data_IF_723144614847
#
_entry.id   IF_723144614847
#
_cell.length_a   1.000
_cell.length_b   1.000
_cell.length_c   1.000
_cell.angle_alpha   90.00
_cell.angle_beta   90.00
_cell.angle_gamma   90.00
#
_symmetry.space_group_name_H-M   'P 1'
#
loop_
_entity.id
_entity.type
_entity.pdbx_description
1 polymer ?
#
# COMPACT_ATOMS: atom_id res chain seq x y z
N UNK A 1 12.44 -19.09 12.83
CA UNK A 1 12.38 -19.21 11.22
C UNK A 1 12.96 -20.15 10.55
N UNK A 2 11.97 -20.85 9.69
CA UNK A 2 12.55 -21.79 8.63
C UNK A 2 14.22 -21.40 8.31
N UNK A 3 15.18 -22.37 7.84
CA UNK A 3 16.54 -22.35 7.10
C UNK A 3 15.93 -21.37 5.33
N UNK A 4 14.58 -22.31 5.45
CA UNK A 4 14.44 -21.64 3.92
C UNK A 4 13.91 -20.45 3.65
N UNK A 5 12.99 -19.60 4.93
CA UNK A 5 12.73 -18.36 4.55
C UNK A 5 13.99 -17.56 5.18
N UNK A 6 15.22 -17.94 5.65
CA UNK A 6 16.17 -16.77 5.92
C UNK A 6 16.96 -16.76 4.90
N UNK A 7 16.93 -17.81 4.08
CA UNK A 7 17.55 -18.02 2.71
C UNK A 7 16.80 -17.20 1.54
N UNK A 8 15.79 -17.22 1.72
CA UNK A 8 14.82 -16.73 0.81
C UNK A 8 15.41 -15.40 1.05
N UNK A 9 15.00 -14.94 2.49
CA UNK A 9 15.28 -13.44 2.75
C UNK A 9 16.53 -12.95 2.50
N UNK A 10 17.51 -14.09 2.27
CA UNK A 10 18.73 -13.02 2.14
C UNK A 10 18.94 -12.78 0.81
N UNK A 11 18.32 -14.14 -0.05
CA UNK A 11 18.41 -13.93 -1.41
C UNK A 11 17.61 -12.76 -1.67
N UNK A 12 16.61 -12.07 -1.28
CA UNK A 12 15.95 -11.08 -1.29
C UNK A 12 16.35 -9.49 -0.87
N UNK A 13 16.82 -9.32 -0.03
CA UNK A 13 17.83 -8.22 0.29
C UNK A 13 18.90 -7.76 -0.55
N UNK A 14 19.69 -9.65 -0.91
CA UNK A 14 21.26 -8.97 -2.17
C UNK A 14 20.37 -8.46 -3.44
N UNK A 15 19.06 -8.55 -3.88
CA UNK A 15 19.00 -8.13 -5.00
C UNK A 15 18.61 -6.80 -4.78
N UNK A 16 17.92 -6.41 -3.59
CA UNK A 16 17.55 -4.99 -3.34
C UNK A 16 19.20 -4.11 -3.00
N UNK A 17 19.95 -5.03 -2.65
CA UNK A 17 21.34 -4.23 -2.72
C UNK A 17 21.67 -4.09 -3.96
N UNK A 18 21.19 -5.05 -5.13
CA UNK A 18 22.16 -4.94 -6.59
C UNK A 18 21.52 -4.07 -7.02
N UNK A 19 20.49 -3.77 -6.85
CA UNK A 19 19.29 -2.32 -7.07
C UNK A 19 19.62 -1.24 -6.57
N UNK A 20 20.36 -1.03 -5.56
CA UNK A 20 20.62 0.25 -4.52
C UNK A 20 21.98 0.33 -5.42
N UNK A 21 22.98 -0.45 -5.22
CA UNK A 21 24.53 0.22 -5.93
C UNK A 21 23.96 0.27 -7.06
N UNK A 22 23.29 0.07 -8.13
CA UNK A 22 23.18 0.15 -9.74
C UNK A 22 22.37 1.46 -9.65
N UNK A 23 21.10 1.78 -9.16
CA UNK A 23 20.01 3.01 -8.50
C UNK A 23 21.10 4.24 -8.30
N UNK A 24 22.40 4.30 -7.28
CA UNK A 24 23.71 4.61 -7.05
C UNK A 24 24.81 5.46 -7.92
N UNK A 25 24.86 4.10 -8.81
CA UNK A 25 25.85 4.74 -9.85
C UNK A 25 24.90 5.68 -10.63
N UNK A 26 23.61 5.84 -11.49
CA UNK A 26 22.67 6.12 -11.97
C UNK A 26 22.59 7.63 -11.41
N UNK A 27 22.76 8.00 -9.94
CA UNK A 27 22.50 9.06 -8.91
C UNK A 27 24.03 9.78 -9.07
N UNK A 28 24.81 9.05 -8.81
CA UNK A 28 26.17 9.87 -8.82
C UNK A 28 26.73 10.02 -10.51
N UNK A 29 26.42 9.33 -11.74
CA UNK A 29 26.31 10.13 -12.46
C UNK A 29 25.43 11.44 -13.07
N UNK A 30 24.68 11.28 -12.49
CA UNK A 30 23.67 12.75 -12.78
C UNK A 30 24.18 13.71 -11.92
N UNK A 31 24.61 13.64 -11.24
CA UNK A 31 25.65 14.86 -10.62
C UNK A 31 26.76 14.86 -10.77
N UNK A 32 27.51 14.57 -11.55
CA UNK A 32 28.86 14.19 -11.84
C UNK A 32 29.39 16.09 -11.86
N UNK A 33 28.53 16.97 -12.58
CA UNK A 33 28.60 18.37 -13.13
C UNK A 33 28.43 19.42 -11.66
N UNK A 34 27.96 18.49 -10.52
CA UNK A 34 27.17 19.71 -9.38
C UNK A 34 28.93 19.64 -8.29
N UNK A 35 28.95 20.78 -7.82
CA UNK A 35 30.08 20.88 -6.60
C UNK A 35 30.59 19.37 -5.57
N UNK A 36 31.50 19.25 -5.30
CA UNK A 36 32.27 17.99 -4.62
C UNK A 36 31.17 18.18 -3.28
N UNK A 37 31.07 19.39 -2.81
CA UNK A 37 29.87 19.38 -1.66
C UNK A 37 28.65 18.47 -1.64
N UNK A 38 27.39 19.69 -2.56
CA UNK A 38 26.80 18.40 -3.14
C UNK A 38 26.56 17.44 -3.63
N UNK A 39 27.69 16.97 -3.86
CA UNK A 39 27.82 15.38 -4.51
C UNK A 39 28.02 14.86 -3.12
N UNK A 40 28.81 15.48 -1.85
CA UNK A 40 29.19 14.54 -0.74
C UNK A 40 27.76 14.65 -0.16
N UNK A 41 26.90 15.80 -0.16
CA UNK A 41 25.91 15.12 0.84
C UNK A 41 25.03 14.52 -0.10
N UNK A 42 25.00 14.18 -1.34
CA UNK A 42 23.47 13.30 -1.65
C UNK A 42 24.30 12.00 -1.33
N UNK A 43 25.70 12.13 -1.48
CA UNK A 43 26.06 10.13 -1.19
C UNK A 43 25.60 10.25 0.69
N UNK A 44 26.10 11.10 1.29
CA UNK A 44 25.74 11.08 2.65
C UNK A 44 24.32 10.07 2.58
N UNK A 45 23.33 11.31 2.67
CA UNK A 45 21.88 10.82 2.92
C UNK A 45 21.66 10.27 1.96
N UNK A 46 21.39 9.24 0.67
CA UNK A 46 21.31 8.48 -0.14
C UNK A 46 21.89 6.98 0.32
N UNK A 47 22.62 6.79 1.40
CA UNK A 47 23.46 5.99 1.96
C UNK A 47 23.08 5.55 3.45
N UNK A 48 23.17 6.52 3.91
CA UNK A 48 22.02 6.98 5.44
C UNK A 48 20.51 6.14 5.18
N UNK A 49 19.64 6.85 4.26
CA UNK A 49 18.55 6.07 4.08
C UNK A 49 18.31 4.42 3.80
N UNK A 50 19.64 4.48 3.00
CA UNK A 50 19.65 3.35 2.47
C UNK A 50 19.90 1.96 3.46
N UNK A 51 21.07 2.81 4.49
CA UNK A 51 21.48 1.62 5.33
C UNK A 51 20.06 1.68 6.54
N UNK A 52 19.24 2.55 6.85
CA UNK A 52 18.31 2.75 7.85
C UNK A 52 17.49 1.61 7.10
N UNK A 53 16.72 2.23 5.78
CA UNK A 53 15.96 1.28 5.07
C UNK A 53 16.49 -0.74 5.75
N UNK A 54 17.44 -0.69 5.45
CA UNK A 54 17.84 -2.33 5.17
C UNK A 54 17.88 -2.45 6.90
N UNK A 55 18.49 -2.02 7.74
CA UNK A 55 18.55 -2.61 9.28
C UNK A 55 16.58 -2.27 9.49
N UNK A 56 16.08 -1.44 9.08
CA UNK A 56 14.66 -1.74 9.38
C UNK A 56 13.87 -3.13 8.85
N UNK A 57 14.24 -3.26 7.00
CA UNK A 57 13.91 -4.78 6.93
C UNK A 57 14.31 -5.33 8.04
N UNK A 58 15.96 -5.95 8.21
CA UNK A 58 16.24 -6.79 8.85
C UNK A 58 15.79 -6.62 10.31
N UNK A 59 15.39 -5.44 11.03
CA UNK A 59 15.00 -5.67 12.68
C UNK A 59 13.67 -6.16 12.59
N UNK A 60 12.34 -5.37 11.30
CA UNK A 60 11.40 -6.19 11.18
C UNK A 60 11.31 -8.18 11.05
N UNK A 61 11.90 -8.25 10.23
CA UNK A 61 12.32 -9.98 9.88
C UNK A 61 12.63 -10.04 11.58
N UNK A 62 13.72 -10.07 12.24
CA UNK A 62 14.00 -10.72 13.30
C UNK A 62 12.87 -10.33 14.55
N UNK A 63 12.43 -9.30 14.14
CA UNK A 63 11.07 -8.71 15.17
C UNK A 63 10.01 -9.47 15.02
N UNK A 64 9.69 -10.58 13.85
CA UNK A 64 8.64 -10.51 12.92
C UNK A 64 7.28 -11.27 14.17
N UNK A 65 7.93 -12.61 14.63
CA UNK A 65 7.24 -12.95 15.97
C UNK A 65 6.10 -12.13 16.34
N UNK A 66 6.97 -11.48 16.86
CA UNK A 66 6.40 -9.88 17.86
C UNK A 66 5.35 -9.30 17.13
N UNK A 67 5.83 -8.57 16.05
CA UNK A 67 4.93 -7.56 15.02
C UNK A 67 3.55 -8.46 14.90
N UNK A 68 3.48 -10.13 14.41
CA UNK A 68 2.40 -11.01 13.93
C UNK A 68 1.58 -10.96 15.57
N UNK A 69 2.65 -11.02 16.75
CA UNK A 69 1.65 -11.29 17.89
C UNK A 69 1.40 -10.27 18.03
N UNK A 70 1.79 -9.27 17.95
CA UNK A 70 1.01 -7.99 17.67
C UNK A 70 -0.47 -7.73 17.04
N UNK A 71 -0.19 -8.26 16.19
CA UNK A 71 -1.66 -8.02 15.04
C UNK A 71 -1.79 -6.26 14.48
N UNK A 72 -0.47 -5.80 14.29
CA UNK A 72 -0.26 -4.39 14.35
C UNK A 72 -0.58 -3.85 12.45
N UNK A 73 -1.65 -4.36 11.98
CA UNK A 73 -1.76 -4.12 10.47
C UNK A 73 -1.22 -2.88 9.86
N UNK A 74 -1.29 -1.83 10.99
CA UNK A 74 -1.16 -0.62 10.81
C UNK A 74 0.44 -0.09 10.65
N UNK A 75 1.50 -1.00 11.43
CA UNK A 75 2.61 -0.82 11.11
C UNK A 75 3.30 -1.42 9.98
N UNK A 76 2.28 -2.63 9.46
CA UNK A 76 2.84 -3.51 8.44
C UNK A 76 2.57 -2.54 7.15
N UNK A 77 1.42 -2.01 7.14
CA UNK A 77 1.25 -0.61 5.92
C UNK A 77 1.90 0.19 5.98
N UNK A 78 2.50 0.63 6.72
CA UNK A 78 3.56 1.62 7.01
C UNK A 78 5.04 1.36 6.42
N UNK A 79 5.59 -0.14 7.07
CA UNK A 79 6.20 -0.51 6.35
C UNK A 79 6.85 -0.80 4.47
N UNK A 80 5.47 -1.60 4.28
CA UNK A 80 5.15 -1.11 2.52
C UNK A 80 5.29 0.11 2.38
N UNK A 81 3.86 1.18 2.83
CA UNK A 81 4.67 2.46 2.22
C UNK A 81 6.11 2.87 1.95
N UNK A 82 6.39 2.85 2.91
CA UNK A 82 8.29 3.53 3.12
C UNK A 82 9.15 2.67 2.21
N UNK A 83 9.25 1.08 2.51
CA UNK A 83 9.59 0.53 1.22
C UNK A 83 9.25 0.80 0.00
N UNK A 84 7.92 1.05 -0.54
CA UNK A 84 7.68 1.37 -1.75
C UNK A 84 8.20 2.99 -2.45
N UNK A 85 8.13 3.68 -1.38
CA UNK A 85 8.70 5.02 -1.29
C UNK A 85 10.18 4.88 -1.57
N UNK A 86 11.01 4.07 -0.86
CA UNK A 86 12.41 4.01 -1.06
C UNK A 86 12.83 3.50 -2.03
N UNK A 87 12.08 1.95 -2.68
CA UNK A 87 12.69 1.18 -3.78
C UNK A 87 11.99 1.46 -5.12
N UNK A 88 10.62 1.91 -5.28
CA UNK A 88 10.23 2.10 -6.70
C UNK A 88 10.41 3.43 -7.36
N UNK A 89 11.30 4.57 -6.69
CA UNK A 89 11.89 5.19 -7.42
C UNK A 89 13.12 5.05 -8.04
N UNK A 90 13.99 4.12 -7.33
CA UNK A 90 15.21 3.48 -7.63
C UNK A 90 14.84 2.32 -8.80
N UNK A 91 14.07 1.69 -9.00
CA UNK A 91 13.52 0.62 -9.91
C UNK A 91 13.41 1.72 -11.85
N UNK A 92 12.84 3.01 -11.35
CA UNK A 92 12.64 3.69 -12.18
C UNK A 92 14.55 4.60 -12.74
N UNK A 93 14.93 4.85 -11.88
CA UNK A 93 16.08 5.31 -12.08
C UNK A 93 17.11 3.71 -13.11
N UNK A 94 16.90 2.59 -12.38
CA UNK A 94 17.65 1.27 -12.71
C UNK A 94 17.11 1.13 -14.37
N UNK A 95 16.00 1.66 -14.56
CA UNK A 95 15.22 1.22 -16.20
C UNK A 95 16.65 2.14 -16.56
N UNK A 96 16.15 3.57 -16.32
CA UNK A 96 16.97 4.63 -17.36
C UNK A 96 18.37 4.53 -17.40
N UNK A 97 18.41 4.00 -16.12
CA UNK A 97 20.19 3.89 -16.65
C UNK A 97 20.85 2.54 -17.16
N UNK A 98 20.24 1.84 -16.95
CA UNK A 98 20.18 0.33 -17.44
C UNK A 98 20.09 0.63 -19.11
N UNK A 99 19.38 1.35 -19.80
CA UNK A 99 18.82 1.90 -21.07
C UNK A 99 20.34 2.23 -21.59
N UNK A 100 21.00 3.06 -20.81
CA UNK A 100 21.86 4.08 -21.15
C UNK A 100 22.59 3.25 -21.56
N UNK A 101 23.21 1.71 -20.32
CA UNK A 101 24.43 1.19 -20.83
C UNK A 101 24.19 0.05 -21.74
N UNK A 102 22.72 -0.19 -21.99
CA UNK A 102 22.41 -1.15 -23.24
C UNK A 102 22.63 -0.72 -24.59
N UNK A 103 22.36 1.17 -24.93
CA UNK A 103 22.69 1.38 -25.37
C UNK A 103 24.20 2.03 -25.98
N UNK A 104 24.72 2.03 -24.57
CA UNK A 104 26.41 1.79 -24.65
C UNK A 104 27.34 0.36 -25.30
N UNK A 105 26.54 -0.54 -24.21
CA UNK A 105 27.16 -1.70 -24.91
C UNK A 105 26.55 -2.27 -26.81
N UNK A 106 25.63 -1.61 -26.86
CA UNK A 106 25.16 -2.23 -28.13
C UNK A 106 25.89 -1.37 -29.62
N UNK A 107 26.34 -0.01 -28.86
CA UNK A 107 27.18 0.71 -29.65
C UNK A 107 29.05 0.56 -30.27
N UNK A 108 29.04 -0.51 -28.55
CA UNK A 108 30.26 -0.82 -28.68
C UNK A 108 30.59 -2.51 -29.71
N UNK A 109 29.12 -2.62 -29.07
CA UNK A 109 29.48 -3.91 -30.63
C UNK A 109 29.43 -3.88 -32.03
N UNK A 110 28.16 -2.63 -32.43
CA UNK A 110 28.18 -2.30 -33.85
C UNK A 110 29.71 -1.68 -34.12
N UNK A 111 30.36 -0.97 -33.18
CA UNK A 111 31.71 0.19 -33.66
C UNK A 111 32.47 -1.25 -34.31
N UNK A 112 32.32 -2.51 -33.16
CA UNK A 112 33.25 -3.70 -33.76
C UNK A 112 33.18 -4.55 -34.94
N UNK A 113 31.46 -3.96 -35.21
CA UNK A 113 31.25 -5.11 -36.86
C UNK A 113 31.32 -4.15 -38.24
N UNK A 114 31.17 -2.80 -37.76
CA UNK A 114 31.37 -1.95 -39.12
C UNK A 114 32.17 -0.95 -39.18
N UNK A 115 32.87 -0.11 -39.87
CA UNK A 115 33.90 0.56 -40.33
C UNK A 115 33.20 2.16 -39.68
N UNK A 116 33.63 3.44 -39.22
CA UNK A 116 32.89 4.06 -38.60
C UNK A 116 32.61 5.66 -39.32
N UNK A 117 31.56 5.75 -39.00
CA UNK A 117 32.03 7.36 -38.61
C UNK A 117 32.02 8.12 -37.05
N UNK A 118 32.99 9.17 -37.40
CA UNK A 118 33.46 9.68 -35.59
C UNK A 118 32.89 10.31 -34.99
N UNK A 119 32.06 9.62 -34.16
CA UNK A 119 30.94 10.68 -33.04
C UNK A 119 32.10 11.40 -32.01
N UNK A 120 32.20 12.45 -31.50
CA UNK A 120 33.01 13.51 -30.78
C UNK A 120 32.95 12.43 -29.32
N UNK A 121 34.24 12.62 -28.75
CA UNK A 121 34.59 11.77 -27.30
C UNK A 121 33.53 12.75 -26.40
N UNK A 122 32.66 13.70 -25.98
CA UNK A 122 32.31 14.30 -25.55
C UNK A 122 30.30 14.19 -25.28
N UNK A 123 30.37 13.59 -26.38
CA UNK A 123 28.55 13.34 -27.10
C UNK A 123 28.29 12.66 -25.99
N UNK A 124 28.62 11.15 -26.01
CA UNK A 124 28.24 10.28 -25.32
C UNK A 124 27.96 10.31 -23.74
N UNK A 125 29.12 10.82 -22.72
CA UNK A 125 28.88 11.50 -21.74
C UNK A 125 27.95 12.17 -20.96
N UNK A 126 27.61 13.67 -22.23
CA UNK A 126 26.46 14.24 -22.60
C UNK A 126 24.81 13.96 -21.82
N UNK A 127 24.60 12.03 -22.65
CA UNK A 127 23.80 11.43 -23.23
C UNK A 127 23.61 10.42 -21.79
N UNK A 128 24.99 9.90 -21.48
CA UNK A 128 24.41 9.38 -20.29
C UNK A 128 23.98 10.15 -19.00
N UNK A 129 24.84 11.49 -18.76
CA UNK A 129 24.04 12.60 -17.80
C UNK A 129 22.45 12.75 -17.95
N UNK A 130 22.70 13.46 -19.19
CA UNK A 130 20.73 13.79 -19.69
C UNK A 130 19.75 12.51 -19.50
N UNK A 131 20.32 11.24 -19.55
CA UNK A 131 19.15 10.11 -19.69
C UNK A 131 19.08 9.70 -17.83
N UNK A 132 20.53 10.32 -17.11
CA UNK A 132 20.23 9.84 -15.94
C UNK A 132 19.61 11.05 -14.86
N UNK A 133 19.73 12.49 -15.65
CA UNK A 133 18.65 13.35 -14.74
C UNK A 133 17.54 12.94 -15.00
N UNK A 134 17.17 12.94 -16.66
CA UNK A 134 15.41 12.59 -16.56
C UNK A 134 15.34 11.28 -15.91
N UNK A 135 15.75 10.20 -15.72
CA UNK A 135 15.51 9.23 -14.85
C UNK A 135 15.25 9.80 -13.44
N UNK A 136 16.22 10.64 -12.67
CA UNK A 136 15.90 11.38 -11.53
C UNK A 136 14.36 11.86 -11.91
N UNK A 137 14.35 12.79 -12.64
CA UNK A 137 12.96 13.55 -13.32
C UNK A 137 11.60 12.80 -12.66
N UNK A 138 12.01 11.49 -13.21
CA UNK A 138 10.98 10.48 -13.62
C UNK A 138 10.87 9.80 -12.35
N UNK A 139 11.93 9.28 -11.71
CA UNK A 139 11.85 8.89 -10.47
C UNK A 139 11.29 9.23 -9.01
N UNK A 140 10.95 11.13 -9.26
CA UNK A 140 9.89 11.40 -8.61
C UNK A 140 8.67 11.40 -8.59
N UNK A 141 7.92 11.12 -9.69
CA UNK A 141 6.63 10.67 -9.98
C UNK A 141 6.38 9.72 -9.46
N UNK A 142 6.38 8.30 -9.24
CA UNK A 142 5.89 7.55 -8.08
C UNK A 142 6.47 7.51 -6.89
N UNK A 143 7.62 8.63 -6.77
CA UNK A 143 7.86 8.74 -4.73
C UNK A 143 6.46 9.40 -4.96
N UNK A 144 6.26 10.58 -5.27
CA UNK A 144 5.38 12.04 -4.54
C UNK A 144 3.65 10.93 -5.22
N UNK A 145 3.57 10.13 -6.12
CA UNK A 145 2.50 9.48 -6.04
C UNK A 145 2.45 8.41 -4.65
N UNK A 146 2.85 8.00 -4.28
CA UNK A 146 3.32 7.19 -3.11
C UNK A 146 2.92 7.71 -1.60
N UNK A 147 3.55 9.10 -1.69
CA UNK A 147 3.90 9.98 -0.45
C UNK A 147 2.03 10.28 -0.64
N UNK A 148 1.67 11.01 -1.35
CA UNK A 148 0.23 11.79 -2.01
C UNK A 148 -0.45 10.30 -1.24
N UNK A 149 -0.47 9.09 -1.73
CA UNK A 149 -1.55 8.13 -1.89
C UNK A 149 -1.59 8.14 -0.47
N UNK A 150 0.00 7.74 0.62
CA UNK A 150 -0.32 7.23 2.09
C UNK A 150 -0.52 8.18 2.84
N UNK A 151 -0.19 9.50 2.48
CA UNK A 151 -0.87 10.93 3.68
C UNK A 151 -1.73 11.46 3.37
N UNK A 152 -2.44 11.61 2.07
CA UNK A 152 -3.88 12.44 1.72
C UNK A 152 -4.83 11.56 0.73
N UNK A 153 -3.70 10.61 0.13
CA UNK A 153 -5.05 9.54 -0.99
C UNK A 153 -6.08 8.65 -0.02
N UNK A 154 -5.54 7.85 0.67
CA UNK A 154 -6.24 7.35 1.93
C UNK A 154 -7.51 8.03 2.68
N UNK A 155 -7.40 9.15 2.57
CA UNK A 155 -8.36 9.59 3.42
C UNK A 155 -9.47 10.78 2.40
N UNK A 156 -9.29 10.27 0.80
CA UNK A 156 -10.15 10.53 -0.36
C UNK A 156 -11.20 10.14 -0.85
N UNK A 157 -11.96 9.66 0.40
CA UNK A 157 -13.63 9.25 0.08
C UNK A 157 -14.19 10.32 -0.73
N UNK A 158 -14.98 9.06 -1.77
CA UNK A 158 -16.17 9.51 -3.01
C UNK A 158 -17.10 9.11 -2.65
N UNK A 159 -18.23 9.48 -2.95
CA UNK A 159 -19.54 9.03 -2.47
C UNK A 159 -20.23 8.81 -4.37
N UNK A 160 -20.37 7.64 -4.74
CA UNK A 160 -21.05 7.48 -5.82
C UNK A 160 -22.31 7.40 -5.98
N UNK A 161 -22.99 8.07 -6.54
CA UNK A 161 -24.15 7.93 -6.47
C UNK A 161 -25.12 7.29 -7.90
N UNK A 162 -25.32 5.81 -7.72
CA UNK A 162 -25.70 5.09 -9.18
C UNK A 162 -27.60 5.09 -9.09
N UNK A 163 -27.88 5.47 -9.88
CA UNK A 163 -29.51 5.26 -9.81
C UNK A 163 -29.50 4.19 -10.61
N UNK A 164 -30.61 3.20 -9.54
CA UNK A 164 -30.93 1.55 -9.82
C UNK A 164 -32.25 2.18 -10.77
N UNK A 165 -32.56 1.21 -12.00
CA UNK A 165 -34.23 1.44 -12.69
C UNK A 165 -33.97 -0.12 -13.18
N UNK A 166 -35.68 -0.39 -12.83
CA UNK A 166 -36.01 -1.90 -13.36
C UNK A 166 -37.36 -1.76 -13.60
N UNK A 167 -38.11 -2.99 -14.57
CA UNK A 167 -39.46 -2.19 -14.79
C UNK A 167 -40.16 -3.52 -13.64
N UNK A 168 -39.08 -4.42 -12.90
CA UNK A 168 -39.32 -5.30 -12.18
C UNK A 168 -39.30 -4.56 -10.80
N UNK A 169 -38.60 -3.26 -10.39
CA UNK A 169 -38.63 -2.78 -9.25
C UNK A 169 -40.03 -2.41 -8.71
N UNK A 170 -41.10 -3.15 -7.77
CA UNK A 170 -42.23 -2.53 -7.22
C UNK A 170 -42.35 -1.04 -6.60
N UNK A 171 -42.98 -0.62 -7.03
CA UNK A 171 -43.45 1.30 -7.04
C UNK A 171 -42.84 1.69 -5.24
N UNK A 172 -43.47 0.66 -4.49
CA UNK A 172 -42.65 0.95 -3.20
C UNK A 172 -41.33 1.35 -2.49
N UNK A 173 -40.72 0.83 -3.70
CA UNK A 173 -38.82 1.12 -3.45
C UNK A 173 -38.48 2.05 -4.32
N UNK A 174 -39.67 3.08 -4.62
CA UNK A 174 -39.33 4.18 -5.43
C UNK A 174 -38.90 5.53 -4.71
N UNK A 175 -37.45 5.92 -4.80
CA UNK A 175 -36.57 7.19 -3.86
C UNK A 175 -35.97 6.48 -2.78
N UNK A 176 -36.01 4.86 -2.75
CA UNK A 176 -35.35 4.11 -1.87
C UNK A 176 -33.70 4.54 -1.86
N UNK A 177 -33.47 4.68 -0.71
CA UNK A 177 -32.15 5.44 -0.89
C UNK A 177 -31.00 4.41 0.14
N UNK A 178 -30.25 3.75 -0.42
CA UNK A 178 -29.53 2.34 0.21
C UNK A 178 -27.92 3.17 0.18
N UNK A 179 -27.00 3.14 0.98
CA UNK A 179 -25.48 3.10 1.28
C UNK A 179 -25.26 2.10 1.45
N UNK A 180 -24.42 1.63 0.26
CA UNK A 180 -23.78 0.26 0.75
C UNK A 180 -22.19 -0.09 0.85
N UNK A 181 -21.50 -0.06 2.22
CA UNK A 181 -19.97 0.08 2.69
C UNK A 181 -19.55 -1.63 2.67
N UNK A 182 -18.24 -1.31 1.90
CA UNK A 182 -17.73 -2.92 2.32
C UNK A 182 -16.01 -2.66 2.49
N UNK A 183 -15.62 -3.62 3.04
CA UNK A 183 -14.13 -3.86 2.66
C UNK A 183 -13.41 -2.77 3.90
N UNK A 184 -13.72 -2.04 5.07
CA UNK A 184 -12.78 -1.82 5.58
C UNK A 184 -11.99 -1.84 6.33
N UNK A 185 -11.74 -2.87 6.75
CA UNK A 185 -10.37 -3.74 7.12
C UNK A 185 -10.01 -2.95 8.58
N UNK A 186 -10.58 -2.35 9.76
CA UNK A 186 -10.24 -1.64 10.71
C UNK A 186 -8.59 -1.39 10.99
N UNK A 187 -7.93 -2.47 11.31
CA UNK A 187 -7.43 -3.21 11.68
C UNK A 187 -6.19 -1.91 10.76
N UNK A 188 -6.39 -1.40 9.70
CA UNK A 188 -5.29 -0.53 9.03
C UNK A 188 -5.17 0.44 9.24
N UNK A 189 -5.95 0.83 9.98
CA UNK A 189 -6.03 2.38 10.58
C UNK A 189 -5.81 2.55 11.97
N UNK A 190 -5.03 1.39 12.33
CA UNK A 190 -4.31 1.44 13.79
C UNK A 190 -5.43 2.49 15.00
N UNK A 191 -4.99 3.78 15.61
CA UNK A 191 -5.73 4.76 16.62
C UNK A 191 -6.62 4.74 15.97
N UNK A 192 -6.30 5.14 14.75
CA UNK A 192 -7.00 7.10 13.91
C UNK A 192 -8.34 6.64 13.74
N UNK A 193 -9.03 7.27 14.43
CA UNK A 193 -11.03 7.20 14.62
C UNK A 193 -11.22 8.08 13.52
N UNK A 194 -10.40 9.31 13.06
CA UNK A 194 -10.85 10.20 12.32
C UNK A 194 -11.10 9.82 11.31
N UNK A 195 -10.61 8.89 10.38
CA UNK A 195 -10.83 8.45 8.88
C UNK A 195 -12.28 7.88 8.85
N UNK A 196 -12.63 6.98 10.09
CA UNK A 196 -13.77 6.29 10.06
C UNK A 196 -14.94 7.31 10.40
N UNK A 197 -14.94 7.90 11.01
CA UNK A 197 -15.11 9.19 11.51
C UNK A 197 -15.68 10.13 10.21
N UNK A 198 -14.94 10.29 9.28
CA UNK A 198 -15.15 10.92 8.10
C UNK A 198 -16.12 10.31 7.12
N UNK A 199 -15.89 8.88 7.06
CA UNK A 199 -16.43 8.30 6.31
C UNK A 199 -17.96 7.97 6.52
N UNK A 200 -18.22 7.96 8.16
CA UNK A 200 -19.64 7.79 8.85
C UNK A 200 -20.46 8.81 8.30
N UNK A 201 -19.52 10.59 8.55
CA UNK A 201 -20.09 11.72 8.08
C UNK A 201 -20.81 11.26 6.97
N UNK A 202 -20.27 11.36 5.64
CA UNK A 202 -20.81 11.19 4.42
C UNK A 202 -21.68 10.14 4.32
N UNK A 203 -21.56 8.67 5.23
CA UNK A 203 -23.10 7.94 5.07
C UNK A 203 -23.75 9.13 5.67
N UNK A 204 -24.07 9.72 6.99
CA UNK A 204 -25.06 9.97 7.58
C UNK A 204 -25.35 11.43 6.24
N UNK A 205 -24.97 12.04 5.83
CA UNK A 205 -25.05 12.76 4.73
C UNK A 205 -25.95 12.75 3.21
N UNK A 206 -25.99 11.73 3.61
CA UNK A 206 -26.69 11.10 1.97
C UNK A 206 -28.45 10.75 2.45
N UNK A 207 -28.22 10.60 4.37
CA UNK A 207 -29.32 10.51 4.37
C UNK A 207 -30.58 9.12 3.91
N UNK A 208 -29.76 7.93 4.22
CA UNK A 208 -29.87 6.83 3.95
C UNK A 208 -31.20 6.12 4.42
N UNK A 209 -32.11 5.39 3.82
CA UNK A 209 -32.91 4.51 4.37
C UNK A 209 -32.55 3.18 4.61
N UNK A 210 -31.54 2.82 4.28
CA UNK A 210 -30.70 1.48 4.37
C UNK A 210 -29.27 1.62 4.45
N UNK A 211 -28.41 1.25 5.31
CA UNK A 211 -26.96 1.18 4.68
C UNK A 211 -27.08 -0.34 5.08
N UNK A 212 -26.46 -0.95 4.00
CA UNK A 212 -26.11 -2.26 4.03
C UNK A 212 -24.21 -2.56 3.54
N UNK A 213 -23.80 -3.14 4.66
CA UNK A 213 -22.61 -3.88 4.91
C UNK A 213 -22.10 -4.62 4.69
N UNK A 214 -21.65 -4.70 3.48
CA UNK A 214 -21.12 -6.08 2.51
C UNK A 214 -20.22 -6.64 3.03
N UNK A 215 -19.62 -6.82 4.29
CA UNK A 215 -18.57 -7.69 4.41
C UNK A 215 -17.17 -6.85 4.47
N UNK A 216 -15.80 -7.75 5.34
CA UNK A 216 -14.83 -7.40 5.41
C UNK A 216 -14.69 -6.16 6.03
N UNK A 217 -15.27 -6.21 7.54
CA UNK A 217 -15.20 -5.35 8.69
C UNK A 217 -13.65 -5.17 9.36
N UNK A 218 -13.39 -6.31 9.06
CA UNK A 218 -12.10 -6.74 10.08
C UNK A 218 -10.50 -7.05 9.14
N UNK A 219 -9.39 -6.94 9.00
CA UNK A 219 -8.18 -7.59 8.28
C UNK A 219 -8.17 -9.47 8.92
N UNK A 220 -8.30 -9.76 10.27
CA UNK A 220 -8.33 -10.81 10.49
C UNK A 220 -8.86 -11.16 11.89
N UNK A 221 -8.91 -10.36 13.14
CA UNK A 221 -9.20 -10.73 13.97
C UNK A 221 -10.31 -9.57 14.30
N UNK A 222 -11.11 -10.15 15.28
CA UNK A 222 -12.41 -9.19 15.68
C UNK A 222 -12.21 -7.70 16.96
N UNK A 223 -11.07 -7.73 17.65
CA UNK A 223 -10.38 -7.00 18.48
C UNK A 223 -9.87 -5.89 17.40
N UNK A 224 -9.85 -5.28 16.26
CA UNK A 224 -9.55 -4.88 15.26
C UNK A 224 -10.20 -3.29 15.44
N UNK A 225 -11.79 -3.93 15.67
CA UNK A 225 -13.05 -3.15 15.36
C UNK A 225 -13.42 -2.69 16.71
N UNK A 226 -12.95 -2.92 17.50
CA UNK A 226 -13.60 -2.75 19.18
C UNK A 226 -13.75 -1.46 19.31
N UNK A 227 -12.46 -0.25 19.26
CA UNK A 227 -12.08 0.65 19.40
C UNK A 227 -13.41 1.61 18.38
N UNK A 228 -13.62 1.16 17.22
CA UNK A 228 -14.29 1.99 15.91
C UNK A 228 -15.80 1.93 16.97
N UNK A 229 -15.93 0.50 17.08
CA UNK A 229 -17.81 0.70 17.35
C UNK A 229 -18.48 1.80 17.83
N UNK A 230 -18.14 3.05 18.69
CA UNK A 230 -19.13 4.07 18.84
C UNK A 230 -18.88 4.75 17.89
N UNK A 231 -17.78 5.44 16.89
CA UNK A 231 -17.84 5.70 15.66
C UNK A 231 -19.05 4.84 15.25
N UNK A 232 -18.82 3.34 14.75
CA UNK A 232 -19.66 3.40 13.92
C UNK A 232 -21.21 3.11 13.91
N UNK A 233 -21.32 2.83 15.17
CA UNK A 233 -22.99 2.96 16.18
C UNK A 233 -23.60 4.54 15.61
N UNK A 234 -22.81 5.33 15.63
CA UNK A 234 -23.27 6.85 15.05
C UNK A 234 -23.67 6.54 13.41
N UNK A 235 -23.58 5.57 12.86
CA UNK A 235 -24.09 5.53 11.31
C UNK A 235 -25.70 5.42 11.46
N UNK A 236 -26.91 6.32 10.71
CA UNK A 236 -27.84 6.17 10.51
C UNK A 236 -28.68 5.97 9.44
N UNK A 237 -29.69 5.45 9.56
CA UNK A 237 -30.60 4.94 8.66
C UNK A 237 -32.05 5.02 8.64
N UNK A 238 -32.91 5.36 7.90
CA UNK A 238 -34.28 5.34 8.24
C UNK A 238 -34.85 4.09 8.85
N UNK A 239 -34.99 3.15 7.75
CA UNK A 239 -35.21 1.12 8.26
C UNK A 239 -34.37 0.48 8.93
N UNK A 240 -33.10 0.83 8.64
CA UNK A 240 -31.95 -0.11 9.16
C UNK A 240 -30.95 -0.18 8.95
N UNK A 241 -29.93 -0.89 9.42
CA UNK A 241 -28.41 -1.69 9.02
C UNK A 241 -28.18 -2.78 9.33
N UNK A 242 -27.96 -3.59 8.10
CA UNK A 242 -27.65 -4.99 8.13
C UNK A 242 -26.11 -5.24 7.56
N UNK A 243 -25.50 -6.26 7.91
CA UNK A 243 -24.57 -6.63 7.35
C UNK A 243 -24.13 -8.05 7.10
N UNK A 244 -23.50 -8.11 6.47
CA UNK A 244 -22.87 -9.78 6.34
C UNK A 244 -21.21 -9.70 6.19
N UNK A 245 -21.03 -11.06 6.66
CA UNK A 245 -19.82 -11.30 6.42
C UNK A 245 -18.61 -11.20 5.63
N UNK A 246 -17.56 -10.80 5.40
CA UNK A 246 -16.87 -11.41 3.68
C UNK A 246 -15.66 -12.15 4.13
N UNK A 247 -15.05 -12.29 3.49
CA UNK A 247 -13.89 -13.33 3.75
C UNK A 247 -12.69 -13.51 4.74
N UNK A 248 -12.46 -11.91 4.84
CA UNK A 248 -11.23 -12.00 6.19
C UNK A 248 -12.11 -11.67 7.09
N UNK A 249 -13.15 -11.65 7.87
CA UNK A 249 -14.25 -11.65 8.35
C UNK A 249 -14.27 -12.62 9.08
N UNK A 250 -13.94 -14.30 8.65
CA UNK A 250 -13.85 -15.99 8.51
C UNK A 250 -12.73 -15.92 9.10
N UNK A 251 -11.57 -14.79 9.42
CA UNK A 251 -10.22 -15.60 9.61
C UNK A 251 -9.53 -16.94 9.34
N UNK A 252 -10.02 -17.07 8.39
CA UNK A 252 -9.72 -17.84 7.65
C UNK A 252 -7.64 -18.06 7.11
N UNK A 253 -7.61 -16.87 6.90
CA UNK A 253 -5.56 -16.33 6.86
C UNK A 253 -4.78 -16.73 8.18
N UNK A 254 -5.87 -17.00 9.59
CA UNK A 254 -4.71 -16.69 10.31
C UNK A 254 -4.38 -18.22 10.99
N UNK A 255 -3.37 -18.87 11.17
CA UNK A 255 -2.88 -19.97 11.93
C UNK A 255 -3.39 -19.91 13.44
N UNK A 256 -4.85 -20.34 13.85
CA UNK A 256 -5.06 -20.78 15.21
C UNK A 256 -4.69 -22.12 15.64
N UNK A 257 -3.63 -21.34 16.99
CA UNK A 257 -3.33 -22.39 18.02
C UNK A 257 -4.11 -23.75 18.15
N UNK A 258 -5.54 -22.97 18.87
CA UNK A 258 -6.84 -23.66 19.44
C UNK A 258 -7.89 -23.09 18.29
N UNK A 259 -8.37 -24.16 17.81
CA UNK A 259 -9.70 -23.80 17.38
C UNK A 259 -10.65 -23.52 18.14
N UNK A 260 -10.36 -23.51 19.05
CA UNK A 260 -11.84 -22.70 19.86
C UNK A 260 -11.78 -21.22 20.14
N UNK A 261 -10.23 -20.61 20.07
CA UNK A 261 -9.86 -19.25 19.77
C UNK A 261 -10.52 -18.67 18.03
N UNK A 262 -10.66 -19.29 17.35
CA UNK A 262 -11.40 -18.71 15.82
C UNK A 262 -12.74 -18.51 16.18
N UNK A 263 -13.39 -19.94 16.82
CA UNK A 263 -14.73 -19.84 17.30
C UNK A 263 -14.99 -18.57 18.34
N UNK A 264 -14.19 -18.31 19.23
CA UNK A 264 -14.12 -16.86 19.78
C UNK A 264 -14.33 -16.09 19.10
N UNK A 265 -13.25 -15.69 18.21
CA UNK A 265 -13.26 -14.72 17.84
C UNK A 265 -14.36 -14.40 16.87
N UNK A 266 -14.48 -15.69 16.15
CA UNK A 266 -16.22 -15.01 15.10
C UNK A 266 -17.03 -15.06 15.89
N UNK A 267 -17.37 -15.29 17.14
CA UNK A 267 -18.82 -14.99 18.24
C UNK A 267 -18.84 -13.34 18.47
N UNK A 268 -17.26 -13.05 18.87
CA UNK A 268 -16.91 -11.96 19.08
C UNK A 268 -17.20 -10.81 17.88
N UNK A 269 -16.54 -10.83 16.46
CA UNK A 269 -17.29 -10.07 15.66
C UNK A 269 -18.43 -10.17 15.87
N UNK A 270 -19.68 -11.01 15.68
CA UNK A 270 -20.40 -11.27 15.53
C UNK A 270 -21.51 -10.19 16.42
N UNK A 271 -20.82 -9.60 17.61
CA UNK A 271 -21.21 -9.25 19.08
C UNK A 271 -20.99 -8.04 18.49
N UNK A 272 -20.16 -7.80 18.10
CA UNK A 272 -19.27 -6.18 17.43
C UNK A 272 -20.35 -5.50 16.30
N UNK A 273 -20.63 -6.71 15.37
CA UNK A 273 -21.92 -6.40 14.43
C UNK A 273 -22.91 -5.36 15.27
N UNK A 274 -23.71 -6.33 15.90
CA UNK A 274 -24.41 -5.42 17.28
C UNK A 274 -24.55 -4.44 17.47
N UNK A 275 -23.28 -4.86 18.46
CA UNK A 275 -22.92 -3.60 19.36
C UNK A 275 -23.04 -2.15 18.11
N UNK A 276 -22.71 -2.15 16.75
CA UNK A 276 -22.74 -0.81 16.07
C UNK A 276 -23.72 -0.52 15.21
N UNK A 277 -24.97 -1.39 16.23
CA UNK A 277 -26.26 -1.16 15.80
C UNK A 277 -26.45 -2.03 14.08
N UNK A 278 -25.79 -3.05 13.77
CA UNK A 278 -26.17 -3.83 12.67
C UNK A 278 -26.73 -4.98 12.53
N UNK A 279 -27.98 -5.51 12.02
CA UNK A 279 -28.04 -6.81 11.84
C UNK A 279 -27.53 -7.42 11.29
N UNK A 280 -26.40 -8.52 11.28
CA UNK A 280 -25.93 -9.55 10.84
C UNK A 280 -26.49 -10.30 10.31
N UNK A 281 -26.61 -10.83 8.90
CA UNK A 281 -27.57 -11.66 7.97
C UNK A 281 -26.61 -13.13 7.87
N UNK A 282 -27.10 -13.80 8.55
CA UNK A 282 -25.78 -15.52 8.43
C UNK A 282 -27.11 -16.41 7.56
N UNK A 283 -27.47 -16.30 6.56
CA UNK A 283 -28.12 -16.66 5.99
C UNK A 283 -29.64 -17.49 7.05
N UNK A 284 -30.14 -16.60 6.95
CA UNK A 284 -31.34 -17.14 8.09
C UNK A 284 -32.86 -16.99 7.42
N UNK A 285 -33.58 -18.27 6.99
CA UNK A 285 -34.43 -18.37 5.79
C UNK A 285 -35.75 -17.71 6.65
#
# INVERSE_FOLDING_TARGET
MSAQALRNFGIFLIVLVLIDLYAYKGVNTALANHSVTIRRIVRFVYWAISIGMFALLIWTMIGFQDIKAKRDHSYVFSLVALFLLFFLPKLVIVVFHGLDDLLHVGRLVWMKLLPRPVGAPGEAMERARFLSQLGLIVASVPFVGVLYGVTKGRRSFNVARVPVRSANLPAAFDGLRIVQISDMHLGSYGDDLTIVQTGIDLINAESPDLILFTGDLVNDYADEAERFIPVLAGAKARIGKFSILGNHDYSDYVQWEDPADKVANMEKLKAIHKAMGFRLMLDEN
#
